data_IF_511038675824
#
_entry.id   IF_511038675824
#
_cell.length_a   1.000
_cell.length_b   1.000
_cell.length_c   1.000
_cell.angle_alpha   90.00
_cell.angle_beta   90.00
_cell.angle_gamma   90.00
#
_symmetry.space_group_name_H-M   'P 1'
#
loop_
_entity.id
_entity.type
_entity.pdbx_description
1 polymer ?
#
# COMPACT_ATOMS: atom_id res chain seq x y z
N UNK A 1 -4.17 -13.54 -14.82
CA UNK A 1 -4.80 -12.54 -14.21
C UNK A 1 -3.82 -11.06 -14.20
N UNK A 2 -4.90 -10.14 -14.69
CA UNK A 2 -4.45 -8.70 -15.49
C UNK A 2 -4.21 -7.91 -14.31
N UNK A 3 -3.19 -7.49 -13.22
CA UNK A 3 -3.04 -6.55 -12.35
C UNK A 3 -2.05 -5.67 -13.56
N UNK A 4 -2.62 -4.28 -13.20
CA UNK A 4 -2.34 -3.41 -13.63
C UNK A 4 -1.40 -2.34 -12.63
N UNK A 5 -0.31 -1.74 -12.26
CA UNK A 5 0.25 -1.21 -11.39
C UNK A 5 0.31 0.41 -11.94
N UNK A 6 -0.29 1.57 -11.31
CA UNK A 6 -0.64 2.85 -12.22
C UNK A 6 -0.67 3.96 -10.78
N UNK A 7 0.02 5.41 -11.21
CA UNK A 7 0.15 6.07 -10.29
C UNK A 7 -1.44 6.35 -9.76
N UNK A 8 -1.38 6.97 -8.15
CA UNK A 8 -2.33 7.21 -7.30
C UNK A 8 -3.10 8.71 -8.24
N UNK A 9 -4.54 8.68 -8.08
CA UNK A 9 -5.49 9.62 -8.18
C UNK A 9 -6.17 10.10 -7.23
N UNK A 10 -6.52 11.24 -7.10
CA UNK A 10 -7.32 11.97 -5.97
C UNK A 10 -8.72 11.17 -5.93
N UNK A 11 -9.29 10.74 -6.82
CA UNK A 11 -10.51 9.61 -6.55
C UNK A 11 -10.39 8.44 -6.23
N UNK A 12 -9.47 7.86 -6.50
CA UNK A 12 -8.90 6.52 -5.76
C UNK A 12 -8.85 6.77 -4.11
N UNK A 13 -8.96 7.33 -3.75
CA UNK A 13 -8.97 8.14 -2.07
C UNK A 13 -9.55 7.06 -1.00
N UNK A 14 -11.08 6.45 -1.75
CA UNK A 14 -12.07 5.93 -0.79
C UNK A 14 -11.69 4.20 -1.13
N UNK A 15 -11.08 3.89 -2.61
CA UNK A 15 -10.13 2.57 -2.86
C UNK A 15 -9.42 2.04 -1.50
N UNK A 16 -8.32 2.72 -1.47
CA UNK A 16 -7.22 2.88 -0.72
C UNK A 16 -7.71 2.44 0.84
N UNK A 17 -8.49 3.79 1.62
CA UNK A 17 -8.90 3.61 2.28
C UNK A 17 -9.48 1.98 2.82
N UNK A 18 -10.45 1.95 1.48
CA UNK A 18 -11.23 -0.10 1.53
C UNK A 18 -10.03 -1.05 1.70
N UNK A 19 -8.75 -0.75 1.22
CA UNK A 19 -7.98 -1.85 0.82
C UNK A 19 -7.50 -1.66 2.48
N UNK A 20 -6.73 -0.62 2.97
CA UNK A 20 -6.25 -0.42 4.24
C UNK A 20 -6.83 -1.36 5.33
N UNK A 21 -8.36 -0.70 5.02
CA UNK A 21 -9.38 -0.98 6.40
C UNK A 21 -9.31 -2.45 6.75
N UNK A 22 -9.50 -2.94 5.12
CA UNK A 22 -9.43 -4.24 5.12
C UNK A 22 -8.54 -5.62 5.78
N UNK A 23 -7.38 -5.02 5.15
CA UNK A 23 -5.72 -5.63 5.36
C UNK A 23 -5.24 -5.35 7.08
N UNK A 24 -5.92 -4.01 7.48
CA UNK A 24 -4.99 -3.66 8.89
C UNK A 24 -4.76 -4.54 9.96
N UNK A 25 -6.51 -4.94 10.38
CA UNK A 25 -6.71 -5.89 11.02
C UNK A 25 -6.08 -7.16 10.61
N UNK A 26 -5.38 -8.02 9.90
CA UNK A 26 -4.77 -9.05 9.25
C UNK A 26 -3.58 -8.79 9.90
N UNK A 27 -3.11 -7.76 9.65
CA UNK A 27 -1.51 -7.50 10.33
C UNK A 27 -1.56 -6.97 11.72
N UNK A 28 -2.82 -6.75 12.03
CA UNK A 28 -2.67 -6.81 13.82
C UNK A 28 -2.46 -7.61 14.40
N UNK A 29 -3.10 -8.45 14.04
CA UNK A 29 -3.56 -10.10 14.46
C UNK A 29 -2.64 -10.80 15.08
N UNK A 30 -3.01 -11.10 16.54
CA UNK A 30 -2.09 -11.75 17.04
C UNK A 30 -1.03 -10.72 17.78
N UNK A 31 -1.02 -9.35 17.50
CA UNK A 31 0.01 -8.47 18.08
C UNK A 31 -0.69 -7.65 18.83
N UNK A 32 -1.81 -7.32 18.58
CA UNK A 32 -2.42 -5.85 19.25
C UNK A 32 -3.80 -6.43 19.23
N UNK A 33 -4.51 -5.66 20.17
CA UNK A 33 -6.14 -5.78 20.35
C UNK A 33 -6.32 -5.28 19.07
N UNK A 34 -7.40 -5.85 18.64
CA UNK A 34 -8.20 -5.73 17.54
C UNK A 34 -8.85 -4.29 17.58
N UNK A 35 -9.17 -3.74 19.03
CA UNK A 35 -9.99 -2.47 19.25
C UNK A 35 -8.81 -1.92 19.02
N UNK A 36 -7.78 -1.53 18.91
CA UNK A 36 -6.95 -0.88 18.47
C UNK A 36 -6.65 0.00 17.23
N UNK A 37 -7.34 -0.46 16.25
CA UNK A 37 -7.70 -0.77 14.82
C UNK A 37 -8.38 0.90 14.31
N UNK A 38 -7.73 1.77 13.77
CA UNK A 38 -8.26 2.71 13.24
C UNK A 38 -8.41 3.19 11.75
N UNK A 39 -9.13 3.02 11.26
CA UNK A 39 -9.81 3.19 9.89
C UNK A 39 -8.83 4.34 9.13
N UNK A 40 -8.20 4.10 8.17
CA UNK A 40 -6.97 5.14 7.61
C UNK A 40 -7.63 6.80 7.87
N UNK A 41 -8.56 7.05 7.50
CA UNK A 41 -9.53 7.98 6.85
C UNK A 41 -9.41 8.91 8.75
N UNK A 42 -9.91 8.36 9.65
CA UNK A 42 -9.70 8.58 10.61
C UNK A 42 -8.04 8.41 11.39
N UNK A 43 -6.58 8.19 10.95
CA UNK A 43 -5.36 8.15 11.31
C UNK A 43 -4.85 9.35 11.10
N UNK A 44 -4.06 9.86 12.02
CA UNK A 44 -3.46 10.90 11.86
C UNK A 44 -2.40 10.68 10.91
N UNK A 45 -1.80 9.26 10.59
CA UNK A 45 -1.20 9.52 9.80
C UNK A 45 -1.38 9.36 8.11
N UNK A 46 -2.52 9.30 8.03
CA UNK A 46 -3.46 9.69 6.34
C UNK A 46 -2.90 10.63 6.00
N UNK A 47 -2.30 11.72 6.26
CA UNK A 47 -1.80 12.95 5.58
C UNK A 47 -0.82 12.92 5.30
N UNK A 48 0.40 11.55 5.77
CA UNK A 48 1.89 11.61 5.12
C UNK A 48 1.49 10.99 3.57
N UNK A 49 0.39 10.40 3.53
CA UNK A 49 0.11 9.73 1.96
C UNK A 49 0.34 11.00 1.34
N UNK A 50 0.16 12.21 1.17
CA UNK A 50 0.02 13.01 0.21
C UNK A 50 1.29 13.62 0.00
N UNK A 51 2.55 13.39 0.58
CA UNK A 51 3.85 13.60 0.54
C UNK A 51 4.45 12.48 0.13
N UNK A 52 3.54 10.99 -0.24
CA UNK A 52 4.46 10.10 -0.91
C UNK A 52 3.91 9.85 -1.98
N UNK A 53 4.81 9.43 -3.20
CA UNK A 53 4.31 9.13 -4.54
C UNK A 53 3.32 7.74 -4.41
N UNK A 54 2.40 7.94 -4.81
CA UNK A 54 1.27 6.66 -4.60
C UNK A 54 1.72 5.79 -5.74
N UNK A 55 1.18 4.50 -5.56
CA UNK A 55 0.52 3.68 -6.59
C UNK A 55 -0.45 3.02 -5.93
N UNK A 56 -1.60 2.55 -7.05
CA UNK A 56 -2.42 1.51 -7.00
C UNK A 56 -2.47 0.38 -7.87
N UNK A 57 -2.49 -1.01 -7.74
CA UNK A 57 -3.05 -2.03 -7.97
C UNK A 57 -3.92 -2.44 -8.57
N UNK A 58 -4.43 -2.08 -9.83
CA UNK A 58 -6.03 -2.18 -10.35
C UNK A 58 -5.80 -3.62 -11.25
N UNK A 59 -7.17 -4.36 -10.94
CA UNK A 59 -7.49 -5.81 -11.61
C UNK A 59 -8.77 -5.42 -11.99
N UNK A 60 -8.48 -5.15 -13.42
CA UNK A 60 -9.56 -4.73 -14.39
C UNK A 60 -9.93 -3.92 -13.72
N UNK A 61 -11.58 -3.17 -13.24
CA UNK A 61 -11.54 -2.14 -12.75
C UNK A 61 -11.62 -1.48 -10.99
N UNK A 62 -10.98 -2.63 -10.31
CA UNK A 62 -11.02 -3.01 -9.17
C UNK A 62 -9.67 -2.56 -8.96
N UNK A 63 -9.56 -1.34 -7.58
CA UNK A 63 -8.21 -1.49 -6.80
C UNK A 63 -8.05 -1.97 -6.01
N UNK A 64 -7.27 -3.19 -5.88
CA UNK A 64 -6.87 -4.33 -5.47
C UNK A 64 -5.42 -4.33 -4.21
N UNK A 65 -4.87 -3.09 -4.23
CA UNK A 65 -3.86 -2.79 -3.34
C UNK A 65 -3.45 -1.19 -3.53
N UNK A 66 -2.24 -0.87 -2.90
CA UNK A 66 -1.82 0.04 -2.96
C UNK A 66 -0.10 0.20 -2.35
N UNK A 67 0.83 1.05 -2.65
CA UNK A 67 1.47 1.21 -1.57
C UNK A 67 2.31 2.70 -2.24
N UNK A 68 3.10 3.59 -1.15
CA UNK A 68 3.35 4.16 -1.53
C UNK A 68 5.22 4.88 -0.94
N UNK A 69 5.92 5.25 -1.95
CA UNK A 69 7.01 5.42 -1.29
C UNK A 69 7.40 7.04 -1.00
N UNK A 70 8.42 6.98 -0.02
CA UNK A 70 8.93 8.48 0.34
C UNK A 70 10.48 8.04 0.63
N UNK A 71 11.16 8.54 -0.67
CA UNK A 71 12.62 7.93 -1.00
C UNK A 71 13.77 8.59 0.36
N UNK A 72 13.88 7.66 0.72
CA UNK A 72 14.75 6.66 0.44
C UNK A 72 13.67 4.92 0.82
N UNK A 73 12.50 5.44 1.71
CA UNK A 73 11.77 4.59 2.38
C UNK A 73 10.47 4.29 1.81
N UNK A 74 10.49 2.87 1.43
CA UNK A 74 8.43 2.20 1.50
C UNK A 74 7.41 2.56 2.72
N UNK A 75 7.07 3.67 2.30
CA UNK A 75 6.00 4.03 3.36
C UNK A 75 4.99 3.24 3.74
N UNK A 76 4.08 2.26 2.70
CA UNK A 76 2.79 2.46 2.64
C UNK A 76 2.58 1.22 1.47
N UNK A 77 2.34 -0.22 2.35
CA UNK A 77 2.17 -1.60 1.01
C UNK A 77 0.83 -2.11 1.69
N UNK A 78 -0.02 -2.25 1.08
CA UNK A 78 -1.39 -3.13 1.29
C UNK A 78 -2.02 -3.84 0.27
N UNK A 79 -2.60 -5.00 0.83
CA UNK A 79 -3.36 -5.44 -0.40
C UNK A 79 -4.51 -6.18 0.16
N UNK A 80 -5.34 -6.23 -0.63
CA UNK A 80 -6.88 -6.31 -0.40
C UNK A 80 -6.46 -7.91 0.40
N UNK A 81 -7.03 -8.28 1.22
CA UNK A 81 -7.05 -9.95 1.96
C UNK A 81 -7.73 -10.87 0.91
N UNK A 82 -8.75 -10.31 0.25
CA UNK A 82 -9.09 -11.32 -0.74
C UNK A 82 -8.52 -11.49 -2.17
N UNK A 83 -7.29 -10.89 -2.16
CA UNK A 83 -6.54 -11.30 -3.28
C UNK A 83 -5.23 -11.36 -2.81
N UNK A 84 -5.19 -11.97 -1.25
CA UNK A 84 -3.88 -12.44 -0.79
C UNK A 84 -3.32 -13.61 -2.04
N UNK A 85 -2.04 -14.07 -1.52
CA UNK A 85 -1.27 -14.98 -2.52
C UNK A 85 -1.32 -14.78 -3.86
N UNK A 86 -1.61 -13.97 -4.27
CA UNK A 86 -1.49 -13.68 -6.31
C UNK A 86 -0.23 -12.88 -6.68
N UNK A 87 0.13 -12.82 -6.10
CA UNK A 87 1.60 -11.98 -6.09
C UNK A 87 1.43 -10.42 -6.35
N UNK A 88 0.38 -10.04 -5.88
CA UNK A 88 0.18 -8.37 -6.27
C UNK A 88 0.85 -7.39 -5.21
N UNK A 89 1.03 -7.73 -4.18
CA UNK A 89 2.47 -7.22 -2.81
C UNK A 89 3.80 -7.27 -3.88
N UNK A 90 3.96 -8.15 -4.44
CA UNK A 90 5.77 -8.31 -5.32
C UNK A 90 5.03 -7.29 -6.06
N UNK A 91 4.44 -7.41 -7.21
CA UNK A 91 4.18 -6.16 -8.49
C UNK A 91 4.46 -4.93 -7.59
N UNK A 92 3.42 -4.51 -6.80
CA UNK A 92 3.71 -3.37 -5.85
C UNK A 92 4.85 -2.75 -5.50
N UNK A 93 5.79 -4.19 -4.52
CA UNK A 93 7.23 -4.16 -4.30
C UNK A 93 7.40 -3.28 -5.63
N UNK A 94 8.21 -4.18 -6.64
CA UNK A 94 8.87 -4.14 -7.69
C UNK A 94 8.53 -3.08 -8.50
N UNK A 95 7.70 -2.41 -8.24
CA UNK A 95 7.20 -1.22 -9.23
C UNK A 95 8.19 0.13 -8.21
N UNK A 96 7.76 -0.02 -6.51
CA UNK A 96 8.09 0.60 -5.49
C UNK A 96 10.12 0.84 -5.72
N UNK A 97 10.64 -0.17 -5.88
CA UNK A 97 11.92 -0.42 -5.91
C UNK A 97 12.22 0.32 -6.71
N UNK A 98 11.59 0.10 -8.15
CA UNK A 98 12.47 1.13 -9.29
C UNK A 98 12.40 2.63 -9.09
N UNK A 99 11.76 2.94 -8.35
CA UNK A 99 11.52 4.26 -7.92
C UNK A 99 12.39 4.33 -6.72
N UNK A 100 12.89 4.11 -5.90
CA UNK A 100 13.79 4.51 -5.25
C UNK A 100 14.97 4.59 -5.59
N UNK A 101 16.11 5.63 -5.12
CA UNK A 101 17.52 5.92 -5.36
C UNK A 101 18.52 4.39 -5.36
N UNK A 102 19.04 4.23 -5.97
CA UNK A 102 20.35 3.06 -6.16
C UNK A 102 20.85 2.54 -4.70
N UNK A 103 20.92 4.59 -4.38
CA UNK A 103 21.51 3.94 -3.31
C UNK A 103 20.78 3.87 -1.70
N UNK A 104 19.37 3.31 -1.76
CA UNK A 104 18.61 2.39 -0.58
C UNK A 104 18.57 1.73 -0.82
N UNK A 105 19.03 0.93 -1.80
CA UNK A 105 18.94 -0.34 -2.11
C UNK A 105 20.01 -1.15 -2.07
N UNK A 106 21.48 -0.34 -2.74
CA UNK A 106 22.73 -0.82 -2.76
C UNK A 106 23.53 -0.87 -0.88
N UNK A 107 23.29 -0.23 -0.62
CA UNK A 107 23.73 0.15 0.83
C UNK A 107 23.16 -0.87 2.26
N UNK A 108 23.35 -1.84 1.81
CA UNK A 108 23.11 -2.62 3.16
C UNK A 108 23.70 -2.41 4.71
N UNK A 109 23.24 -2.63 5.53
CA UNK A 109 23.50 -2.22 6.19
C UNK A 109 24.61 -2.97 7.35
#
# INVERSE_FOLDING_TARGET
MSVVIRGYRPEDWDAICRVHDRARPDELRGSFDPRSFVPLAQDPEHKYIADCDMFVAVDVDAIVGFAGVDDPYLAWLYVDPARYRRGIGRLLLRHCLARLSDDAWTSPP
#
